data_IF_540743375282
#
_entry.id   IF_540743375282
#
_cell.length_a   1.000
_cell.length_b   1.000
_cell.length_c   1.000
_cell.angle_alpha   90.00
_cell.angle_beta   90.00
_cell.angle_gamma   90.00
#
_symmetry.space_group_name_H-M   'P 1'
#
loop_
_entity.id
_entity.type
_entity.pdbx_description
1 polymer ?
#
# COMPACT_ATOMS: atom_id res chain seq x y z
N UNK A 1 16.24 20.30 10.15
CA UNK A 1 15.71 19.78 8.77
C UNK A 1 15.67 18.18 8.54
N UNK A 2 15.04 17.52 8.73
CA UNK A 2 14.96 16.16 8.23
C UNK A 2 15.43 15.89 6.98
N UNK A 3 16.44 15.19 6.80
CA UNK A 3 16.70 14.64 5.12
C UNK A 3 15.50 13.52 4.57
N UNK A 4 14.96 13.52 3.76
CA UNK A 4 14.75 12.38 3.30
C UNK A 4 15.50 11.91 1.92
N UNK A 5 15.96 10.65 1.63
CA UNK A 5 16.68 9.89 0.48
C UNK A 5 15.81 9.15 -0.06
N UNK A 6 15.53 9.10 -1.10
CA UNK A 6 14.86 8.51 -1.76
C UNK A 6 15.72 6.90 -2.05
N UNK A 7 15.70 5.81 -1.97
CA UNK A 7 16.69 4.69 -2.46
C UNK A 7 16.44 3.87 -3.65
N UNK A 8 15.14 3.64 -3.52
CA UNK A 8 14.05 2.73 -5.11
C UNK A 8 12.84 2.60 -5.34
N UNK A 9 12.76 3.17 -6.60
CA UNK A 9 11.02 3.39 -6.94
C UNK A 9 11.02 1.96 -7.74
N UNK A 10 10.29 0.80 -7.42
CA UNK A 10 9.88 -0.22 -8.21
C UNK A 10 8.37 -0.43 -8.30
N UNK A 11 8.31 -1.24 -9.58
CA UNK A 11 7.20 -1.71 -9.59
C UNK A 11 6.47 -3.22 -9.27
N UNK A 12 6.11 -3.38 -8.39
CA UNK A 12 5.78 -5.21 -8.10
C UNK A 12 3.86 -5.83 -8.94
N UNK A 13 4.31 -6.37 -9.70
CA UNK A 13 3.30 -7.02 -10.63
C UNK A 13 2.49 -8.62 -9.84
N UNK A 14 1.38 -9.04 -9.77
CA UNK A 14 1.35 -10.46 -9.37
C UNK A 14 2.39 -11.13 -10.14
N UNK A 15 2.28 -12.53 -9.52
CA UNK A 15 2.79 -13.82 -10.76
C UNK A 15 2.66 -13.12 -12.12
N UNK A 16 3.27 -14.00 -12.59
CA UNK A 16 2.70 -13.99 -14.14
C UNK A 16 1.76 -14.54 -14.80
N UNK A 17 1.22 -15.88 -13.92
CA UNK A 17 -0.09 -16.87 -13.81
C UNK A 17 -1.66 -16.14 -13.62
N UNK A 18 -0.94 -15.13 -13.29
CA UNK A 18 -2.47 -13.98 -12.71
C UNK A 18 -3.17 -13.88 -13.68
N UNK A 19 -4.43 -14.46 -13.74
CA UNK A 19 -5.18 -14.32 -15.40
C UNK A 19 -6.11 -12.90 -15.06
N UNK A 20 -6.55 -12.34 -16.36
CA UNK A 20 -6.84 -11.17 -16.35
C UNK A 20 -8.06 -10.85 -15.51
N UNK A 21 -8.51 -10.23 -14.98
CA UNK A 21 -9.94 -10.12 -14.18
C UNK A 21 -10.52 -8.68 -14.12
N UNK A 22 -11.71 -9.11 -14.58
CA UNK A 22 -13.04 -7.72 -14.27
C UNK A 22 -13.91 -7.71 -13.89
N UNK A 23 -14.48 -6.83 -12.68
CA UNK A 23 -15.80 -7.36 -12.09
C UNK A 23 -16.06 -5.51 -11.91
N UNK A 24 -17.87 -5.32 -12.17
CA UNK A 24 -18.25 -4.21 -12.25
C UNK A 24 -18.17 -3.29 -10.52
N UNK A 25 -18.26 -2.10 -10.73
CA UNK A 25 -17.80 -1.47 -9.37
C UNK A 25 -19.79 -1.45 -8.67
N UNK A 26 -20.05 -1.76 -7.51
CA UNK A 26 -21.27 -1.59 -6.78
C UNK A 26 -21.39 -0.33 -6.37
N UNK A 27 -22.60 0.00 -6.28
CA UNK A 27 -23.44 1.36 -5.93
C UNK A 27 -22.06 1.53 -4.06
N UNK A 28 -21.88 0.72 -3.31
CA UNK A 28 -21.16 0.86 -2.51
C UNK A 28 -19.28 1.33 -2.67
N UNK A 29 -19.01 0.74 -3.90
CA UNK A 29 -17.76 1.47 -4.24
C UNK A 29 -17.68 2.63 -4.69
N UNK A 30 -18.68 2.61 -5.73
CA UNK A 30 -18.93 4.18 -6.30
C UNK A 30 -19.13 5.15 -5.21
N UNK A 31 -19.58 5.32 -4.13
CA UNK A 31 -19.49 6.04 -2.72
C UNK A 31 -18.09 6.05 -2.77
N UNK A 32 -17.52 5.39 -2.75
CA UNK A 32 -15.83 5.53 -2.28
C UNK A 32 -15.11 5.93 -3.12
N UNK A 33 -15.21 6.22 -4.63
CA UNK A 33 -14.52 6.77 -5.88
C UNK A 33 -14.74 8.66 -5.32
N UNK A 34 -15.92 8.87 -4.81
CA UNK A 34 -15.84 10.51 -4.03
C UNK A 34 -14.77 10.83 -3.01
N UNK A 35 -14.09 9.89 -2.95
CA UNK A 35 -13.76 10.11 -1.07
C UNK A 35 -11.73 10.43 -1.95
N UNK A 36 -10.84 11.29 -1.16
CA UNK A 36 -9.75 11.58 -1.02
C UNK A 36 -9.17 9.88 -1.09
N UNK A 37 -7.87 9.42 -1.68
CA UNK A 37 -7.28 8.13 -1.31
C UNK A 37 -6.81 8.02 -0.10
N UNK A 38 -7.15 7.05 0.55
CA UNK A 38 -6.72 6.85 2.25
C UNK A 38 -5.42 6.52 2.19
N UNK A 39 -4.93 7.58 2.88
CA UNK A 39 -3.31 6.92 3.42
C UNK A 39 -3.38 6.30 4.43
N UNK A 40 -2.54 5.44 4.61
CA UNK A 40 -2.33 4.84 6.27
C UNK A 40 -0.75 4.22 5.75
N UNK A 41 -0.62 4.58 7.30
CA UNK A 41 0.39 4.93 7.89
C UNK A 41 1.07 3.42 8.92
N UNK A 42 2.02 2.64 8.72
CA UNK A 42 2.36 1.64 9.78
C UNK A 42 4.05 1.89 10.53
N UNK A 43 4.12 1.75 11.38
CA UNK A 43 5.41 2.34 12.25
C UNK A 43 5.74 0.90 12.52
N UNK A 44 6.84 0.12 12.18
CA UNK A 44 7.53 -1.33 13.26
C UNK A 44 8.59 -0.95 14.07
N UNK A 45 9.30 -1.06 14.87
CA UNK A 45 10.17 -0.93 15.73
C UNK A 45 11.37 -2.43 15.50
N UNK A 46 11.90 -2.39 14.96
CA UNK A 46 12.87 -3.63 14.61
C UNK A 46 14.62 -3.38 15.25
N UNK A 47 14.43 -3.85 16.96
CA UNK A 47 15.65 -3.82 17.35
C UNK A 47 16.49 -4.41 16.73
N UNK A 48 17.66 -4.03 16.97
CA UNK A 48 19.11 -4.45 16.32
C UNK A 48 18.96 -4.77 14.95
N UNK A 49 18.17 -4.33 14.13
CA UNK A 49 18.15 -4.50 12.39
C UNK A 49 19.24 -3.43 12.20
N UNK A 50 20.66 -4.09 11.42
CA UNK A 50 21.61 -3.37 10.61
C UNK A 50 20.94 -2.91 9.39
N UNK A 51 21.18 -1.74 9.03
CA UNK A 51 20.76 -0.86 7.51
C UNK A 51 20.85 -1.63 6.27
N UNK A 52 22.10 -2.41 5.92
CA UNK A 52 22.37 -3.15 4.73
C UNK A 52 21.28 -4.18 4.84
N UNK A 53 21.57 -4.99 6.47
CA UNK A 53 20.33 -6.15 6.62
C UNK A 53 19.02 -6.05 5.82
N UNK A 54 18.48 -4.65 6.25
CA UNK A 54 17.09 -4.17 5.83
C UNK A 54 16.88 -4.54 4.22
N UNK A 55 18.02 -3.97 3.68
CA UNK A 55 17.48 -3.76 2.06
C UNK A 55 18.35 -5.31 1.85
N UNK A 56 19.14 -5.84 2.29
CA UNK A 56 19.28 -7.56 1.36
C UNK A 56 18.28 -8.63 1.95
N UNK A 57 17.79 -8.14 3.09
CA UNK A 57 16.92 -9.01 3.61
C UNK A 57 15.16 -9.14 3.16
N UNK A 58 15.00 -7.73 4.04
CA UNK A 58 13.37 -7.52 4.27
C UNK A 58 13.08 -7.09 3.16
N UNK A 59 13.21 -6.26 2.54
CA UNK A 59 12.97 -5.35 1.55
C UNK A 59 12.96 -6.66 0.01
N UNK A 60 13.44 -7.61 -0.36
CA UNK A 60 13.39 -8.15 -1.59
C UNK A 60 12.12 -9.36 -0.60
N UNK A 61 12.42 -9.70 0.66
CA UNK A 61 11.34 -10.85 0.91
C UNK A 61 9.77 -10.01 1.01
N UNK A 62 9.68 -8.69 1.45
CA UNK A 62 8.67 -8.10 1.36
C UNK A 62 8.04 -7.52 -0.60
N UNK A 63 8.99 -7.16 -1.20
CA UNK A 63 8.76 -7.59 -2.38
C UNK A 63 7.67 -8.63 -3.18
N UNK A 64 8.70 -9.78 -2.94
CA UNK A 64 7.97 -11.00 -2.88
C UNK A 64 6.63 -11.63 -2.42
N UNK A 65 6.41 -11.26 -1.10
CA UNK A 65 5.17 -11.53 -0.38
C UNK A 65 4.07 -10.38 -0.83
N UNK A 66 4.60 -9.28 -0.66
CA UNK A 66 3.43 -8.13 -1.70
C UNK A 66 3.05 -8.88 -3.06
N UNK A 67 3.97 -9.69 -4.00
CA UNK A 67 3.57 -9.60 -5.46
C UNK A 67 2.54 -11.48 -5.37
N UNK A 68 3.18 -12.04 -4.32
CA UNK A 68 2.20 -13.60 -3.95
C UNK A 68 0.85 -13.16 -3.64
N UNK A 69 0.42 -11.53 -2.91
CA UNK A 69 -0.55 -11.50 -1.94
C UNK A 69 -1.57 -10.41 -3.32
N UNK A 70 -0.62 -10.17 -4.29
CA UNK A 70 -1.47 -9.62 -5.08
C UNK A 70 -1.63 -10.54 -5.95
N UNK A 71 -1.62 -11.78 -6.33
CA UNK A 71 -2.43 -13.06 -6.72
C UNK A 71 -3.79 -13.11 -6.39
N UNK A 72 -3.72 -12.56 -5.13
CA UNK A 72 -5.13 -13.36 -4.41
C UNK A 72 -5.70 -11.51 -4.22
N UNK A 73 -5.29 -10.71 -4.78
CA UNK A 73 -6.10 -9.30 -4.67
C UNK A 73 -5.93 -8.42 -6.02
N UNK A 74 -5.88 -9.26 -6.91
CA UNK A 74 -5.85 -8.58 -8.06
C UNK A 74 -6.48 -7.37 -8.25
N UNK A 75 -7.88 -6.58 -7.19
CA UNK A 75 -8.14 -5.53 -7.35
C UNK A 75 -7.11 -4.37 -6.91
N UNK A 76 -5.89 -4.50 -6.42
CA UNK A 76 -5.41 -3.96 -5.73
C UNK A 76 -3.89 -3.22 -7.07
N UNK A 77 -3.81 -4.22 -8.03
CA UNK A 77 -2.69 -3.90 -8.97
C UNK A 77 -3.17 -3.62 -10.25
N UNK A 78 -5.02 -3.48 -10.09
CA UNK A 78 -4.98 -3.39 -11.73
C UNK A 78 -5.97 -1.69 -11.33
N UNK A 79 -6.73 -1.38 -12.52
CA UNK A 79 -6.97 -0.03 -12.49
C UNK A 79 -8.72 0.22 -12.78
N UNK A 80 -9.54 1.65 -12.33
CA UNK A 80 -10.59 1.78 -12.66
C UNK A 80 -10.67 2.04 -13.72
N UNK A 81 -11.57 1.94 -14.69
CA UNK A 81 -11.85 1.99 -16.00
C UNK A 81 -12.94 2.07 -16.43
N UNK A 82 -13.77 3.23 -16.77
CA UNK A 82 -14.71 3.72 -17.88
C UNK A 82 -15.19 3.27 -18.98
N UNK A 83 -15.97 2.24 -19.83
CA UNK A 83 -16.18 1.72 -20.52
C UNK A 83 -16.86 3.03 -21.78
N UNK A 84 -16.06 2.87 -23.41
CA UNK A 84 -16.77 3.57 -24.25
C UNK A 84 -18.17 3.21 -24.66
N UNK A 85 -18.47 2.05 -23.69
CA UNK A 85 -19.44 1.41 -24.78
C UNK A 85 -21.07 2.06 -24.13
N UNK A 86 -21.96 3.11 -23.86
CA UNK A 86 -22.70 4.16 -23.32
C UNK A 86 -22.55 3.62 -22.07
N UNK A 87 -21.99 2.12 -21.20
CA UNK A 87 -22.19 1.99 -20.10
C UNK A 87 -21.24 3.04 -19.09
N UNK A 88 -22.21 3.87 -18.15
CA UNK A 88 -21.75 4.84 -17.80
C UNK A 88 -21.45 4.53 -15.87
N UNK A 89 -21.08 3.18 -16.52
CA UNK A 89 -20.92 2.10 -14.68
C UNK A 89 -19.13 1.95 -14.92
N UNK A 90 -18.23 2.64 -13.91
CA UNK A 90 -17.16 1.84 -13.80
C UNK A 90 -16.82 0.56 -13.61
N UNK A 91 -15.71 -0.07 -13.72
CA UNK A 91 -15.34 -0.95 -13.82
C UNK A 91 -14.21 -1.08 -13.01
N UNK A 92 -13.51 -2.04 -12.46
CA UNK A 92 -12.09 -2.68 -11.85
C UNK A 92 -12.02 -3.89 -12.84
N UNK A 93 -10.81 -3.36 -13.31
CA UNK A 93 -9.84 -4.07 -14.51
C UNK A 93 -8.35 -4.63 -13.98
N UNK A 94 -7.93 -5.82 -13.79
CA UNK A 94 -6.71 -6.33 -13.74
C UNK A 94 -5.98 -6.80 -15.31
N UNK A 95 -5.47 -6.02 -15.86
CA UNK A 95 -4.75 -7.12 -16.71
C UNK A 95 -3.44 -7.56 -16.61
N UNK A 96 -2.96 -8.78 -17.01
CA UNK A 96 -1.34 -9.00 -17.16
C UNK A 96 -0.60 -8.00 -17.35
N UNK A 97 0.34 -7.44 -16.15
CA UNK A 97 1.73 -7.07 -16.56
C UNK A 97 0.64 -5.08 -15.58
N UNK A 98 -0.07 -5.29 -15.34
CA UNK A 98 -0.40 -4.51 -14.29
C UNK A 98 -0.17 -4.31 -12.84
N UNK A 99 0.68 -3.56 -12.26
CA UNK A 99 1.43 -3.75 -11.26
C UNK A 99 1.13 -2.43 -10.23
N UNK A 100 1.46 -2.69 -8.55
CA UNK A 100 1.36 -1.47 -7.83
C UNK A 100 2.87 -0.76 -7.56
N UNK A 101 2.53 0.66 -7.36
CA UNK A 101 4.42 1.20 -7.18
C UNK A 101 4.47 1.02 -5.87
N UNK A 102 5.76 0.87 -5.18
CA UNK A 102 6.71 0.40 -4.49
C UNK A 102 7.63 1.63 -4.44
N UNK A 103 7.44 2.89 -3.45
CA UNK A 103 8.16 3.65 -2.91
C UNK A 103 9.53 3.17 -1.43
N UNK A 104 10.72 2.96 -1.67
CA UNK A 104 11.73 2.84 -0.56
C UNK A 104 12.52 4.37 -0.18
N UNK A 105 12.47 4.79 1.21
CA UNK A 105 13.00 5.75 1.31
C UNK A 105 13.91 5.71 2.80
N UNK A 106 14.99 6.34 2.71
CA UNK A 106 15.95 6.47 4.52
C UNK A 106 15.83 7.80 4.61
N UNK A 107 15.10 7.86 6.33
CA UNK A 107 15.38 9.12 6.43
C UNK A 107 16.77 9.55 8.41
N UNK A 108 16.62 10.09 8.01
CA UNK A 108 18.09 10.58 9.45
C UNK A 108 17.17 10.80 10.54
N UNK A 109 15.93 10.81 10.42
CA UNK A 109 14.99 11.38 11.90
C UNK A 109 14.92 10.43 12.67
N UNK A 110 14.39 10.91 14.26
CA UNK A 110 14.43 10.17 15.15
C UNK A 110 12.81 9.58 15.15
N UNK A 111 13.43 8.12 15.17
CA UNK A 111 11.49 7.51 15.41
C UNK A 111 10.94 7.61 16.32
N UNK A 112 11.56 8.00 17.80
CA UNK A 112 11.24 7.98 19.28
C UNK A 112 10.27 8.97 19.12
N UNK A 113 10.61 10.20 18.70
CA UNK A 113 9.74 11.54 18.56
C UNK A 113 8.63 11.47 17.57
N UNK A 114 8.70 10.27 16.79
CA UNK A 114 7.79 10.21 16.10
C UNK A 114 6.18 8.99 16.41
N UNK A 115 6.58 7.81 17.63
CA UNK A 115 6.03 7.46 18.35
C UNK A 115 5.59 7.56 19.45
N UNK A 116 5.95 9.35 19.91
CA UNK A 116 5.59 9.83 21.14
C UNK A 116 3.94 10.05 20.68
N UNK A 117 2.69 9.89 21.87
CA UNK A 117 1.53 10.09 21.83
C UNK A 117 1.04 11.06 21.97
N UNK A 118 1.64 12.57 22.02
CA UNK A 118 1.46 13.58 22.11
C UNK A 118 0.78 13.80 20.75
N UNK A 119 -0.67 14.84 21.55
CA UNK A 119 -1.16 15.41 19.76
C UNK A 119 -0.23 16.43 19.38
N UNK A 120 -0.31 16.14 17.89
CA UNK A 120 0.45 16.54 16.68
C UNK A 120 0.29 17.26 15.82
N UNK A 121 0.48 18.45 14.85
CA UNK A 121 -0.38 18.78 13.81
C UNK A 121 0.14 17.87 12.69
N UNK A 122 -0.94 17.33 12.08
CA UNK A 122 -1.18 16.40 10.71
C UNK A 122 -0.09 16.84 9.69
N UNK A 123 -0.09 18.23 9.83
CA UNK A 123 1.46 18.86 8.85
C UNK A 123 2.65 17.99 8.99
N UNK A 124 2.99 17.83 10.34
CA UNK A 124 4.62 17.13 10.44
C UNK A 124 4.20 15.72 10.01
N UNK A 125 3.24 15.27 9.75
CA UNK A 125 2.97 13.76 9.55
C UNK A 125 2.82 13.74 7.98
N UNK A 126 2.24 14.42 7.42
CA UNK A 126 2.02 15.30 6.13
C UNK A 126 3.53 15.37 4.85
N UNK A 127 4.68 15.70 5.91
CA UNK A 127 5.95 16.08 5.69
C UNK A 127 6.88 14.96 6.19
N UNK A 128 6.38 13.54 7.08
CA UNK A 128 6.40 12.15 6.56
C UNK A 128 6.38 11.49 6.10
N UNK A 129 5.97 11.96 4.56
CA UNK A 129 5.54 10.84 3.74
C UNK A 129 7.15 11.08 2.11
N UNK A 130 7.58 10.09 2.88
CA UNK A 130 8.11 9.13 3.91
C UNK A 130 9.39 8.50 4.34
N UNK A 131 9.70 8.02 5.23
CA UNK A 131 11.30 7.69 5.63
C UNK A 131 11.18 6.80 7.02
N UNK A 132 11.34 5.25 6.98
CA UNK A 132 11.65 4.42 8.01
C UNK A 132 10.12 3.76 8.41
N UNK A 133 9.10 4.14 7.73
CA UNK A 133 7.91 3.53 7.56
C UNK A 133 8.09 2.56 6.33
N UNK A 134 7.21 1.21 6.68
CA UNK A 134 6.57 0.61 5.68
C UNK A 134 5.31 1.25 4.71
N UNK A 135 6.00 2.20 3.88
CA UNK A 135 4.97 2.83 3.32
C UNK A 135 4.39 2.02 1.94
N UNK A 136 3.67 0.49 2.52
CA UNK A 136 3.06 0.11 1.59
C UNK A 136 2.21 1.30 1.57
N UNK A 137 2.65 2.06 0.44
CA UNK A 137 1.10 2.90 -0.60
C UNK A 137 0.62 1.37 -1.43
N UNK A 138 -0.16 0.69 -0.50
CA UNK A 138 -1.14 0.43 -1.45
C UNK A 138 -2.08 1.41 -1.48
N UNK A 139 -1.73 1.85 -2.40
CA UNK A 139 -2.76 2.65 -3.28
C UNK A 139 -4.00 2.07 -4.22
N UNK A 140 -4.76 2.58 -3.57
CA UNK A 140 -5.92 1.58 -3.87
C UNK A 140 -6.93 0.93 -2.71
N UNK A 141 -6.31 1.01 -1.38
CA UNK A 141 -7.49 0.38 -0.76
C UNK A 141 -8.83 0.98 -0.92
N UNK A 142 -9.69 0.32 -2.28
CA UNK A 142 -10.98 0.95 -1.30
C UNK A 142 -11.62 0.62 0.01
N UNK A 143 -12.12 1.24 0.49
CA UNK A 143 -12.28 1.21 1.98
C UNK A 143 -13.89 0.33 1.90
N UNK A 144 -13.18 -1.04 1.75
CA UNK A 144 -14.45 -2.22 3.03
C UNK A 144 -13.21 -2.11 4.00
N UNK A 145 -13.40 -1.73 5.06
CA UNK A 145 -13.46 -1.37 5.90
C UNK A 145 -14.62 -2.31 6.76
N UNK A 146 -15.26 -3.66 6.31
CA UNK A 146 -15.84 -4.40 7.41
C UNK A 146 -14.98 -5.85 7.12
N UNK A 147 -14.27 -6.11 7.69
CA UNK A 147 -13.86 -7.33 8.09
C UNK A 147 -12.96 -6.91 9.16
N UNK A 148 -13.62 -6.75 10.45
CA UNK A 148 -12.96 -7.29 11.61
C UNK A 148 -13.07 -9.14 11.25
N UNK A 149 -11.46 -9.08 11.30
CA UNK A 149 -10.89 -10.29 12.09
C UNK A 149 -10.81 -9.99 13.47
N UNK A 150 -12.44 -10.92 14.12
CA UNK A 150 -11.93 -11.07 15.68
C UNK A 150 -11.03 -12.33 15.56
N UNK A 151 -10.19 -11.57 16.79
CA UNK A 151 -9.22 -12.70 17.21
C UNK A 151 -9.93 -14.07 17.71
N UNK A 152 -9.98 -15.23 16.73
CA UNK A 152 -10.32 -16.31 17.17
C UNK A 152 -8.73 -17.20 17.63
N UNK A 153 -9.26 -16.86 18.88
CA UNK A 153 -8.80 -18.03 19.54
C UNK A 153 -8.48 -19.23 19.33
N UNK A 154 -7.48 -20.17 19.03
CA UNK A 154 -7.68 -21.74 18.84
C UNK A 154 -7.45 -22.18 20.53
N UNK A 155 -8.34 -22.90 20.50
CA UNK A 155 -9.17 -24.03 21.59
C UNK A 155 -9.95 -24.55 21.03
#
# INVERSE_FOLDING_TARGET
MTSLKLHEVCKIAPPPSSPKSSFPLTFFDLLWLRFHPSELIFFFSVPHLHPSSFFDTIVPKFKRSLSLTLQHFLPLAGNIVWPSDDSLKPVFQYNPGDSVSLTIAVSDSDFSHVLDYSPRDASHLVLLCPTWILLIHLLQFFPCKSLCFPIMDFA
#
